data_IF_307314483396
#
_entry.id   IF_307314483396
#
_cell.length_a   1.000
_cell.length_b   1.000
_cell.length_c   1.000
_cell.angle_alpha   90.00
_cell.angle_beta   90.00
_cell.angle_gamma   90.00
#
_symmetry.space_group_name_H-M   'P 1'
#
loop_
_entity.id
_entity.type
_entity.pdbx_description
1 polymer ?
#
# COMPACT_ATOMS: atom_id res chain seq x y z
N UNK A 1 -22.26 1.32 10.11
CA UNK A 1 -20.63 0.89 9.49
C UNK A 1 -19.85 1.24 9.98
N UNK A 2 -18.77 0.79 9.67
CA UNK A 2 -17.21 1.41 10.19
C UNK A 2 -17.00 2.89 9.37
N UNK A 3 -17.75 2.74 8.02
CA UNK A 3 -17.21 3.22 6.88
C UNK A 3 -18.17 5.00 7.77
N UNK A 4 -19.50 4.76 7.80
CA UNK A 4 -20.33 5.76 8.27
C UNK A 4 -19.27 6.57 9.83
N UNK A 5 -19.28 5.56 10.73
CA UNK A 5 -18.44 6.12 12.02
C UNK A 5 -17.30 6.57 11.20
N UNK A 6 -16.40 6.33 10.72
CA UNK A 6 -14.55 6.93 10.23
C UNK A 6 -15.47 8.40 9.66
N UNK A 7 -16.33 8.92 8.87
CA UNK A 7 -16.88 9.95 8.24
C UNK A 7 -17.66 10.63 9.59
N UNK A 8 -18.57 10.22 10.11
CA UNK A 8 -19.43 10.99 10.75
C UNK A 8 -17.93 11.73 12.30
N UNK A 9 -16.53 11.27 12.37
CA UNK A 9 -15.32 11.43 12.99
C UNK A 9 -14.68 12.31 11.96
N UNK A 10 -15.03 12.56 10.95
CA UNK A 10 -14.39 14.02 10.19
C UNK A 10 -13.01 12.96 9.36
N UNK A 11 -12.86 11.88 9.32
CA UNK A 11 -11.97 11.51 8.54
C UNK A 11 -12.08 11.46 6.53
N UNK A 12 -10.83 11.86 6.27
CA UNK A 12 -11.52 12.06 4.86
C UNK A 12 -12.15 10.98 3.64
N UNK A 13 -11.70 9.93 4.50
CA UNK A 13 -12.02 8.64 3.51
C UNK A 13 -11.87 6.90 4.03
N UNK A 14 -11.61 6.07 3.60
CA UNK A 14 -12.24 4.84 3.97
C UNK A 14 -11.11 3.96 3.06
N UNK A 15 -10.46 2.86 3.74
CA UNK A 15 -9.97 1.84 2.22
C UNK A 15 -10.40 0.26 3.18
N UNK A 16 -10.86 -0.12 1.56
CA UNK A 16 -12.00 -1.41 2.38
C UNK A 16 -11.30 -2.54 1.52
N UNK A 17 -10.87 -3.97 2.21
CA UNK A 17 -10.51 -4.67 1.93
C UNK A 17 -11.40 -6.00 1.29
N UNK A 18 -11.64 -6.48 -0.08
CA UNK A 18 -12.56 -7.32 0.01
C UNK A 18 -12.50 -8.09 0.90
N UNK A 19 -13.65 -9.40 1.48
CA UNK A 19 -13.99 -10.40 1.56
C UNK A 19 -12.95 -11.57 1.87
N UNK A 20 -12.35 -11.88 2.36
CA UNK A 20 -11.36 -12.62 2.29
C UNK A 20 -11.25 -14.13 3.15
N UNK A 21 -12.35 -14.67 3.57
CA UNK A 21 -12.54 -15.61 4.07
C UNK A 21 -13.25 -16.70 3.15
N UNK A 22 -14.05 -16.15 2.39
CA UNK A 22 -14.44 -17.16 1.42
C UNK A 22 -13.97 -16.86 -0.26
N UNK A 23 -13.90 -17.58 -1.15
CA UNK A 23 -13.78 -17.24 -2.56
C UNK A 23 -14.81 -16.64 -2.92
N UNK A 24 -14.47 -15.16 -3.88
CA UNK A 24 -16.24 -14.88 -4.53
C UNK A 24 -15.47 -14.47 -5.51
N UNK A 25 -16.90 -14.70 -6.85
CA UNK A 25 -16.73 -14.08 -7.81
C UNK A 25 -16.86 -13.00 -8.06
N UNK A 26 -16.63 -12.22 -9.28
CA UNK A 26 -16.89 -11.35 -9.69
C UNK A 26 -17.74 -10.46 -9.62
N UNK A 27 -19.21 -10.96 -9.71
CA UNK A 27 -20.14 -9.83 -9.24
C UNK A 27 -20.63 -9.98 -7.76
N UNK A 28 -20.16 -11.06 -6.91
CA UNK A 28 -20.14 -11.25 -5.36
C UNK A 28 -19.27 -9.87 -4.99
N UNK A 29 -18.18 -9.66 -5.79
CA UNK A 29 -16.89 -9.00 -5.37
C UNK A 29 -18.12 -7.52 -6.06
N UNK A 30 -18.38 -7.48 -7.22
CA UNK A 30 -18.94 -6.18 -7.22
C UNK A 30 -20.24 -5.55 -6.42
N UNK A 31 -20.93 -6.51 -6.06
CA UNK A 31 -21.89 -6.61 -5.04
C UNK A 31 -21.78 -5.98 -3.80
N UNK A 32 -20.58 -6.24 -3.21
CA UNK A 32 -19.87 -5.90 -1.78
C UNK A 32 -19.75 -4.55 -1.79
N UNK A 33 -18.80 -4.45 -2.20
CA UNK A 33 -18.01 -2.41 -2.57
C UNK A 33 -19.62 -1.68 -3.21
N UNK A 34 -20.67 -2.44 -4.14
CA UNK A 34 -21.66 -1.60 -4.72
C UNK A 34 -22.72 -1.69 -3.05
N UNK A 35 -22.82 -2.49 -1.98
CA UNK A 35 -23.42 -2.65 -1.17
C UNK A 35 -23.46 -1.07 0.08
N UNK A 36 -21.56 -1.12 0.19
CA UNK A 36 -21.12 -0.18 0.78
C UNK A 36 -20.76 1.01 0.40
N UNK A 37 -20.95 1.42 -0.89
CA UNK A 37 -20.72 2.75 -1.83
C UNK A 37 -22.41 3.21 -1.83
N UNK A 38 -23.52 2.74 -1.85
CA UNK A 38 -24.62 3.09 -1.63
C UNK A 38 -24.74 3.59 -0.18
N UNK A 39 -24.45 3.14 0.74
CA UNK A 39 -25.27 3.18 2.38
C UNK A 39 -24.07 4.35 3.09
N UNK A 40 -22.64 4.94 2.25
CA UNK A 40 -21.84 5.96 3.11
C UNK A 40 -21.76 6.79 2.31
N UNK A 41 -21.79 8.03 2.77
CA UNK A 41 -20.98 9.74 1.73
C UNK A 41 -19.67 9.43 1.86
N UNK A 42 -18.98 8.49 2.59
CA UNK A 42 -17.10 8.12 2.61
C UNK A 42 -16.85 8.12 1.19
N UNK A 43 -15.31 8.66 0.86
CA UNK A 43 -14.82 8.79 0.40
C UNK A 43 -13.55 6.74 0.56
N UNK A 44 -14.23 5.83 -0.84
CA UNK A 44 -13.63 5.18 -1.03
C UNK A 44 -12.81 4.63 -1.54
N UNK A 45 -11.35 3.78 -0.92
CA UNK A 45 -10.36 3.24 -1.47
C UNK A 45 -10.60 1.71 -1.59
N UNK A 46 -10.61 0.90 -3.00
CA UNK A 46 -10.65 -0.11 -2.95
C UNK A 46 -8.98 -0.66 -2.39
N UNK A 47 -9.14 -1.79 -1.58
CA UNK A 47 -7.74 -2.48 -1.65
C UNK A 47 -7.70 -3.96 -1.96
N UNK A 48 -6.91 -3.91 -2.92
CA UNK A 48 -6.78 -5.04 -3.39
C UNK A 48 -5.36 -6.12 -3.01
N UNK A 49 -5.61 -7.16 -2.29
CA UNK A 49 -4.72 -8.01 -1.78
C UNK A 49 -5.07 -8.98 -1.90
N UNK A 50 -4.94 -10.02 -3.25
CA UNK A 50 -5.32 -11.27 -3.87
C UNK A 50 -4.09 -12.34 -2.52
N UNK A 51 -3.24 -12.11 -2.21
CA UNK A 51 -2.45 -12.76 -1.69
C UNK A 51 -3.47 -12.97 -0.20
N UNK A 52 -4.04 -12.25 0.18
CA UNK A 52 -4.70 -12.03 1.56
C UNK A 52 -6.45 -12.44 1.05
N UNK A 53 -6.58 -11.91 0.31
CA UNK A 53 -8.17 -12.29 -0.05
C UNK A 53 -8.63 -13.40 -1.03
N UNK A 54 -7.37 -13.90 -1.53
CA UNK A 54 -7.77 -15.11 -2.64
C UNK A 54 -8.67 -14.26 -3.97
N UNK A 55 -8.47 -13.10 -3.93
CA UNK A 55 -9.05 -12.80 -5.32
C UNK A 55 -8.72 -11.41 -5.52
N UNK A 56 -8.33 -11.48 -6.76
CA UNK A 56 -7.87 -9.85 -7.43
C UNK A 56 -9.22 -9.35 -8.08
N UNK A 57 -9.05 -8.27 -7.45
CA UNK A 57 -9.91 -7.14 -8.46
C UNK A 57 -9.96 -6.21 -9.42
N UNK A 58 -10.57 -7.11 -10.89
CA UNK A 58 -9.50 -6.99 -12.11
C UNK A 58 -10.08 -5.33 -12.37
N UNK A 59 -8.93 -5.06 -13.30
CA UNK A 59 -9.27 -3.50 -14.36
C UNK A 59 -10.62 -3.04 -14.02
N UNK A 60 -11.64 -4.46 -14.87
CA UNK A 60 -12.67 -4.07 -15.23
C UNK A 60 -13.82 -4.14 -14.23
N UNK A 61 -13.50 -4.74 -12.76
CA UNK A 61 -14.65 -4.53 -11.88
C UNK A 61 -14.14 -2.96 -11.08
N UNK A 62 -13.05 -2.79 -11.29
CA UNK A 62 -12.83 -1.25 -10.71
C UNK A 62 -13.40 -0.76 -11.46
N UNK A 63 -13.09 -0.43 -12.84
CA UNK A 63 -13.93 0.58 -13.75
C UNK A 63 -15.40 0.67 -13.42
N UNK A 64 -16.29 -0.68 -13.72
CA UNK A 64 -17.43 -0.67 -13.32
C UNK A 64 -18.18 -0.13 -11.57
N UNK A 65 -16.81 -0.20 -10.77
CA UNK A 65 -17.48 0.26 -9.47
C UNK A 65 -16.97 1.54 -9.61
N UNK A 66 -15.74 2.39 -9.67
CA UNK A 66 -15.72 3.81 -9.88
C UNK A 66 -16.64 4.34 -10.91
N UNK A 67 -17.37 4.15 -12.00
CA UNK A 67 -17.76 4.87 -12.78
C UNK A 67 -19.85 4.73 -12.39
N UNK A 68 -20.21 3.65 -11.20
CA UNK A 68 -21.08 3.29 -11.19
C UNK A 68 -21.48 4.29 -9.81
N UNK A 69 -20.02 4.34 -9.08
CA UNK A 69 -20.39 5.06 -7.50
C UNK A 69 -19.17 5.83 -7.52
N UNK A 70 -19.34 7.41 -7.69
CA UNK A 70 -18.33 8.20 -7.42
C UNK A 70 -17.58 8.95 -6.18
N UNK A 71 -17.94 8.00 -5.80
CA UNK A 71 -17.11 8.09 -3.80
C UNK A 71 -16.14 7.15 -3.66
N UNK A 72 -16.10 6.09 -4.79
CA UNK A 72 -15.33 4.92 -5.08
C UNK A 72 -13.87 5.91 -6.18
N UNK A 73 -13.12 6.57 -4.84
CA UNK A 73 -12.20 7.36 -5.70
C UNK A 73 -10.92 7.26 -5.90
N UNK A 74 -10.82 5.63 -5.63
CA UNK A 74 -9.54 5.14 -5.81
C UNK A 74 -9.15 3.53 -5.59
N UNK A 75 -7.63 3.28 -5.71
CA UNK A 75 -7.37 1.66 -5.48
C UNK A 75 -5.80 1.85 -4.61
N UNK A 76 -6.21 1.29 -3.51
CA UNK A 76 -4.66 0.79 -3.28
C UNK A 76 -4.48 -0.83 -4.05
N UNK A 77 -3.63 -0.83 -4.62
CA UNK A 77 -3.38 -2.43 -5.44
C UNK A 77 -1.92 -3.38 -4.80
N UNK A 78 -2.05 -4.10 -4.02
CA UNK A 78 -0.98 -4.98 -3.49
C UNK A 78 -0.67 -6.32 -4.15
N UNK A 79 0.26 -5.65 -5.07
CA UNK A 79 0.19 -7.35 -5.74
C UNK A 79 2.14 -7.03 -6.20
N UNK A 80 2.45 -7.97 -6.07
CA UNK A 80 4.06 -8.41 -6.42
C UNK A 80 4.87 -7.47 -7.77
N UNK A 81 4.19 -7.99 -8.62
CA UNK A 81 4.47 -7.20 -9.78
C UNK A 81 3.88 -5.53 -9.71
N UNK A 82 4.21 -5.46 -10.94
CA UNK A 82 3.71 -3.81 -11.42
C UNK A 82 2.55 -3.84 -12.44
N UNK A 83 2.14 -5.45 -13.15
CA UNK A 83 1.29 -5.19 -14.36
C UNK A 83 0.21 -5.04 -14.24
N UNK A 84 -0.47 -5.59 -13.03
CA UNK A 84 -1.57 -5.58 -12.90
C UNK A 84 -2.12 -4.48 -12.49
N UNK A 85 -0.88 -3.24 -11.49
CA UNK A 85 -1.42 -2.08 -11.13
C UNK A 85 -1.36 -1.25 -12.66
N UNK A 86 -0.69 -1.49 -13.52
CA UNK A 86 -0.58 -0.76 -14.91
C UNK A 86 -1.94 -1.00 -15.60
N UNK A 87 -2.38 -2.14 -15.36
CA UNK A 87 -3.69 -2.52 -16.06
C UNK A 87 -4.99 -1.02 -15.73
N UNK A 88 -4.81 -1.61 -14.27
CA UNK A 88 -6.10 -0.86 -13.61
C UNK A 88 -5.58 0.89 -14.40
N UNK A 89 -4.65 1.33 -14.00
CA UNK A 89 -4.40 2.65 -14.73
C UNK A 89 -4.76 2.98 -16.00
N UNK A 90 -4.04 1.84 -16.48
CA UNK A 90 -4.66 2.38 -18.17
C UNK A 90 -5.97 1.89 -18.41
N UNK A 91 -7.08 1.08 -18.01
CA UNK A 91 -8.37 1.37 -17.78
C UNK A 91 -8.77 2.40 -17.08
N UNK A 92 -8.78 2.40 -15.69
CA UNK A 92 -9.39 3.06 -14.99
C UNK A 92 -9.56 4.54 -15.22
N UNK A 93 -8.13 5.17 -14.92
CA UNK A 93 -7.81 6.44 -15.52
C UNK A 93 -8.11 6.91 -16.45
N UNK A 94 -7.78 6.03 -17.74
CA UNK A 94 -8.03 6.61 -19.17
C UNK A 94 -10.03 7.15 -19.32
N UNK A 95 -11.21 6.49 -18.76
CA UNK A 95 -12.15 7.14 -18.18
C UNK A 95 -12.58 7.61 -17.35
N UNK A 96 -11.68 7.62 -16.33
CA UNK A 96 -12.00 8.45 -14.63
C UNK A 96 -10.49 9.00 -14.69
N UNK A 97 -10.11 10.48 -15.27
CA UNK A 97 -8.98 10.67 -15.12
C UNK A 97 -8.25 10.56 -13.59
N UNK A 98 -8.90 11.61 -12.41
CA UNK A 98 -9.32 12.00 -11.13
C UNK A 98 -8.69 10.57 -10.09
N UNK A 99 -9.33 9.02 -11.05
CA UNK A 99 -9.07 8.24 -10.21
C UNK A 99 -7.84 7.79 -9.39
N UNK A 100 -7.57 7.62 -7.95
CA UNK A 100 -6.25 7.62 -7.14
C UNK A 100 -5.69 6.11 -7.28
N UNK A 101 -4.56 5.71 -8.44
CA UNK A 101 -4.51 4.33 -7.97
C UNK A 101 -2.77 4.49 -7.24
N UNK A 102 -2.93 3.59 -6.28
CA UNK A 102 -1.34 3.62 -5.41
C UNK A 102 -0.84 2.08 -5.19
N UNK A 103 0.50 1.63 -5.70
CA UNK A 103 0.89 0.46 -5.28
C UNK A 103 1.19 0.27 -3.78
N UNK A 104 0.76 -0.92 -3.29
CA UNK A 104 0.78 -1.54 -2.23
C UNK A 104 2.24 -1.84 -1.89
N UNK A 105 3.06 -2.41 -2.76
CA UNK A 105 4.52 -2.81 -2.58
C UNK A 105 5.46 -1.46 -2.63
N UNK A 106 6.23 -1.25 -1.67
CA UNK A 106 7.07 -0.02 -1.36
C UNK A 106 7.95 -0.03 -2.58
N UNK A 107 8.86 -1.06 -3.59
CA UNK A 107 9.34 -1.00 -4.43
C UNK A 107 8.21 -1.16 -5.84
N UNK A 108 7.58 -1.15 -5.52
CA UNK A 108 6.30 -0.72 -7.10
C UNK A 108 6.53 0.52 -7.19
N UNK A 109 6.32 1.70 -6.34
CA UNK A 109 6.37 3.07 -6.40
C UNK A 109 6.93 3.92 -7.70
N UNK A 110 8.37 3.71 -8.07
CA UNK A 110 8.68 4.11 -9.01
C UNK A 110 7.95 3.53 -10.74
N UNK A 111 7.53 1.99 -10.85
CA UNK A 111 6.65 1.74 -11.59
C UNK A 111 5.49 2.48 -11.57
N UNK A 112 4.40 2.68 -10.48
CA UNK A 112 3.61 3.14 -10.56
C UNK A 112 3.07 4.08 -11.14
N UNK A 113 4.49 5.64 -10.58
CA UNK A 113 4.32 6.95 -10.83
C UNK A 113 4.67 6.89 -12.62
N UNK A 114 5.59 6.10 -13.02
CA UNK A 114 5.97 6.11 -14.27
C UNK A 114 5.00 5.76 -15.22
N UNK A 115 3.97 5.31 -14.68
CA UNK A 115 3.02 4.29 -15.29
C UNK A 115 1.23 5.08 -15.26
N UNK A 116 1.47 6.80 -14.73
CA UNK A 116 0.91 7.54 -14.58
C UNK A 116 -0.28 7.21 -13.02
N UNK A 117 0.23 6.42 -12.28
CA UNK A 117 -0.62 6.15 -11.24
C UNK A 117 -0.34 7.64 -10.11
N UNK A 118 -0.75 7.40 -8.93
CA UNK A 118 -0.63 8.06 -7.71
C UNK A 118 0.74 8.53 -6.77
N UNK A 119 1.31 7.21 -6.61
CA UNK A 119 2.37 6.73 -5.77
C UNK A 119 2.06 5.82 -5.11
N UNK A 120 2.42 5.63 -3.91
CA UNK A 120 2.27 4.21 -2.81
C UNK A 120 1.94 4.45 -1.55
N UNK A 121 1.29 3.43 -0.96
CA UNK A 121 0.55 2.85 0.50
C UNK A 121 1.68 1.90 0.90
N UNK A 122 2.58 2.19 1.05
CA UNK A 122 4.31 0.94 1.26
C UNK A 122 4.01 0.97 2.92
N UNK A 123 4.73 0.26 3.44
CA UNK A 123 4.67 -0.45 4.66
C UNK A 123 6.10 0.59 5.04
N UNK A 124 7.36 0.20 4.16
CA UNK A 124 8.77 0.71 4.48
C UNK A 124 8.86 2.87 4.70
N UNK A 125 7.35 3.66 3.94
CA UNK A 125 7.47 4.93 4.64
C UNK A 125 6.82 4.73 6.22
N UNK A 126 6.59 3.74 6.68
CA UNK A 126 6.65 4.27 8.06
C UNK A 126 8.12 3.97 8.92
N UNK A 127 9.21 3.53 8.22
CA UNK A 127 10.61 3.53 8.43
C UNK A 127 11.59 4.47 8.20
N UNK A 128 11.33 4.84 7.05
CA UNK A 128 11.99 5.88 6.68
C UNK A 128 11.54 6.71 5.62
N UNK A 129 10.27 7.66 6.00
CA UNK A 129 9.11 8.49 5.45
C UNK A 129 10.44 9.45 4.49
N UNK A 130 11.25 10.18 5.41
CA UNK A 130 12.13 11.37 4.65
C UNK A 130 12.73 10.47 3.21
N UNK A 131 13.22 9.34 3.28
CA UNK A 131 13.68 8.57 1.97
C UNK A 131 12.61 8.43 1.07
N UNK A 132 11.53 8.36 1.52
CA UNK A 132 10.59 8.09 0.60
C UNK A 132 9.65 9.89 -0.21
N UNK A 133 9.79 10.78 0.58
CA UNK A 133 9.43 12.14 0.57
C UNK A 133 10.99 12.14 -0.71
N UNK A 134 12.24 11.97 -0.20
CA UNK A 134 13.22 12.34 -1.20
C UNK A 134 13.18 11.80 -2.46
N UNK A 135 12.36 10.58 -2.55
CA UNK A 135 11.98 9.54 -3.85
C UNK A 135 11.33 10.40 -4.98
N UNK A 136 9.86 10.83 -4.05
CA UNK A 136 9.26 11.98 -4.54
C UNK A 136 9.87 13.10 -5.35
N UNK A 137 10.46 13.95 -4.32
CA UNK A 137 11.28 14.94 -4.47
C UNK A 137 12.29 14.54 -6.17
N UNK A 138 12.58 13.64 -6.59
CA UNK A 138 13.66 12.92 -7.54
C UNK A 138 12.73 13.13 -8.91
N UNK A 139 11.40 12.61 -8.62
CA UNK A 139 10.42 12.67 -9.56
C UNK A 139 9.62 13.78 -10.03
N UNK A 140 9.59 14.70 -8.91
CA UNK A 140 9.16 16.20 -9.07
C UNK A 140 10.02 17.20 -9.83
N UNK A 141 11.81 16.72 -10.14
CA UNK A 141 12.51 17.48 -10.26
C UNK A 141 13.17 16.94 -11.93
N UNK A 142 12.25 15.83 -11.99
CA UNK A 142 13.30 15.35 -13.53
C UNK A 142 14.46 14.19 -13.22
N UNK A 143 14.93 14.02 -12.35
CA UNK A 143 15.87 13.65 -11.74
C UNK A 143 16.06 11.97 -11.70
N UNK A 144 16.04 11.59 -12.76
CA UNK A 144 15.91 10.29 -13.18
C UNK A 144 17.29 9.44 -12.29
N UNK A 145 18.35 9.89 -12.38
CA UNK A 145 19.86 9.15 -11.97
C UNK A 145 19.33 8.85 -9.72
N UNK A 146 18.32 9.93 -9.28
CA UNK A 146 18.29 9.72 -7.95
C UNK A 146 16.82 8.99 -8.02
N UNK A 147 15.88 9.00 -9.36
CA UNK A 147 14.78 7.95 -8.95
C UNK A 147 15.56 6.69 -8.93
N UNK A 148 16.73 6.39 -10.10
CA UNK A 148 17.02 4.96 -9.86
C UNK A 148 17.65 4.56 -8.97
N UNK A 149 18.58 5.50 -8.16
CA UNK A 149 19.20 5.10 -6.57
C UNK A 149 18.13 5.23 -5.80
N UNK A 150 17.44 5.68 -6.17
CA UNK A 150 16.33 5.39 -4.76
C UNK A 150 15.52 3.86 -4.98
N UNK A 151 15.35 3.45 -5.83
CA UNK A 151 14.81 2.24 -6.22
C UNK A 151 15.34 1.43 -5.85
N UNK A 152 17.02 1.48 -5.87
CA UNK A 152 17.86 0.21 -6.09
C UNK A 152 18.39 -0.08 -4.29
N UNK A 153 17.97 1.23 -3.86
CA UNK A 153 17.83 1.22 -2.03
C UNK A 153 16.34 0.32 -1.77
N UNK A 154 15.34 1.14 -2.10
CA UNK A 154 14.18 0.33 -1.78
C UNK A 154 14.21 -1.19 -2.17
N UNK A 155 14.90 -1.44 -3.46
CA UNK A 155 15.18 -2.90 -3.55
C UNK A 155 15.39 -3.96 -2.18
N UNK A 156 16.60 -3.14 -1.88
CA UNK A 156 17.37 -3.95 -0.66
C UNK A 156 16.80 -3.83 0.53
N UNK A 157 15.96 -2.55 0.88
CA UNK A 157 14.78 -2.65 2.07
C UNK A 157 14.15 -3.28 2.02
N UNK A 158 13.42 -4.05 0.93
CA UNK A 158 12.59 -4.82 0.86
C UNK A 158 12.80 -5.89 2.18
N UNK A 159 13.95 -6.53 2.01
CA UNK A 159 14.44 -7.36 2.63
C UNK A 159 13.96 -7.93 4.24
N UNK A 160 13.37 -5.77 4.61
CA UNK A 160 12.53 -5.95 6.09
C UNK A 160 11.39 -7.38 6.33
N UNK A 161 10.86 -7.17 5.28
CA UNK A 161 9.87 -7.81 5.27
C UNK A 161 9.91 -9.33 5.43
N UNK A 162 10.91 -9.77 4.99
CA UNK A 162 11.93 -10.88 5.10
C UNK A 162 11.97 -11.40 6.67
N UNK A 163 12.34 -10.79 7.39
CA UNK A 163 12.74 -10.83 9.01
C UNK A 163 11.81 -11.70 9.84
N UNK A 164 10.87 -11.60 9.63
CA UNK A 164 9.87 -12.55 10.40
C UNK A 164 8.27 -11.97 9.82
N UNK A 165 7.76 -13.12 9.77
CA UNK A 165 6.18 -13.38 8.88
C UNK A 165 5.13 -13.83 10.27
N UNK A 166 4.48 -13.12 10.66
CA UNK A 166 3.89 -11.65 9.73
C UNK A 166 4.88 -10.59 10.39
N UNK A 167 5.34 -9.79 9.38
CA UNK A 167 6.20 -8.70 9.41
C UNK A 167 6.26 -6.92 10.36
N UNK A 168 4.66 -7.05 10.82
CA UNK A 168 4.47 -6.17 11.81
C UNK A 168 5.31 -6.09 12.91
N UNK A 169 5.59 -7.16 13.38
CA UNK A 169 6.87 -6.79 14.63
C UNK A 169 8.26 -6.61 14.44
N UNK A 170 8.56 -6.73 12.93
CA UNK A 170 9.74 -6.00 12.31
C UNK A 170 9.61 -4.57 12.76
N UNK A 171 8.19 -4.66 11.69
CA UNK A 171 8.29 -2.50 11.69
C UNK A 171 8.17 -2.14 12.97
N UNK A 172 7.77 -1.91 14.03
CA UNK A 172 7.37 -1.70 15.55
C UNK A 172 8.70 -1.91 16.25
N UNK A 173 9.67 -3.04 16.15
CA UNK A 173 11.02 -3.02 16.41
C UNK A 173 11.87 -2.14 15.87
N UNK A 174 11.80 -1.77 14.37
CA UNK A 174 12.56 -1.04 13.87
C UNK A 174 12.41 0.67 13.86
N UNK A 175 10.98 0.77 14.65
CA UNK A 175 10.55 2.07 14.67
C UNK A 175 11.10 2.55 16.22
N UNK A 176 11.27 1.45 17.32
CA UNK A 176 11.72 1.23 18.58
C UNK A 176 13.45 1.72 18.85
N UNK A 177 13.81 0.78 17.73
CA UNK A 177 15.26 1.20 17.37
C UNK A 177 15.35 2.41 16.82
N UNK A 178 14.74 3.40 16.23
CA UNK A 178 14.54 4.04 15.48
C UNK A 178 14.16 5.46 16.77
N UNK A 179 13.61 5.20 18.15
CA UNK A 179 13.30 6.00 19.29
C UNK A 179 12.08 6.76 18.89
N UNK A 180 11.41 5.89 17.93
CA UNK A 180 9.87 6.75 17.38
C UNK A 180 8.79 6.04 18.59
N UNK A 181 8.81 4.88 18.72
CA UNK A 181 7.90 4.24 19.83
C UNK A 181 8.70 3.63 20.93
N UNK A 182 8.49 3.44 22.25
CA UNK A 182 8.96 3.01 23.29
C UNK A 182 8.76 1.52 22.93
N UNK A 183 7.85 1.12 22.78
CA UNK A 183 7.44 -0.69 22.86
C UNK A 183 7.14 -1.35 21.97
N UNK A 184 8.09 -2.28 21.08
CA UNK A 184 7.53 -2.90 19.87
C UNK A 184 6.51 -4.13 20.15
N UNK A 185 6.07 -3.92 21.29
CA UNK A 185 4.58 -5.23 21.51
C UNK A 185 3.79 -4.79 20.47
N UNK A 186 3.44 -6.21 19.74
CA UNK A 186 2.59 -6.41 18.69
C UNK A 186 1.24 -7.04 20.06
N UNK A 187 -0.15 -7.44 19.74
CA UNK A 187 -1.38 -7.98 19.89
C UNK A 187 -1.05 -9.18 19.69
N UNK A 188 -1.85 -10.30 20.24
CA UNK A 188 -1.37 -11.73 20.16
C UNK A 188 -2.36 -11.82 18.91
N UNK A 189 -1.90 -13.00 18.13
CA UNK A 189 -0.61 -14.18 18.19
C UNK A 189 0.42 -13.64 17.44
N UNK A 190 0.82 -12.37 17.42
CA UNK A 190 2.22 -11.74 17.18
C UNK A 190 3.81 -11.81 18.24
N UNK A 191 4.67 -12.54 17.66
CA UNK A 191 5.48 -12.82 18.74
C UNK A 191 6.61 -11.50 18.25
N UNK A 192 7.49 -11.35 18.95
CA UNK A 192 8.30 -10.16 19.10
C UNK A 192 9.79 -11.08 18.38
N UNK A 193 10.32 -9.94 18.01
CA UNK A 193 11.94 -10.31 17.45
C UNK A 193 12.87 -11.07 17.98
N UNK A 194 13.60 -12.17 18.09
CA UNK A 194 14.82 -12.47 18.70
C UNK A 194 15.99 -11.70 18.12
N UNK A 195 17.23 -11.41 18.87
CA UNK A 195 18.74 -11.24 18.77
C UNK A 195 18.59 -11.28 17.68
N UNK A 196 19.00 -12.49 16.67
CA UNK A 196 19.30 -12.98 15.58
C UNK A 196 18.16 -12.27 14.50
N UNK A 197 16.76 -12.33 14.34
CA UNK A 197 16.13 -10.99 13.78
C UNK A 197 16.47 -9.59 13.73
N UNK A 198 16.63 -9.49 15.07
CA UNK A 198 16.90 -7.99 15.28
C UNK A 198 18.09 -7.36 15.09
N UNK A 199 19.32 -8.15 15.19
CA UNK A 199 20.38 -7.85 14.38
C UNK A 199 20.75 -7.33 12.44
N UNK A 200 19.87 -8.68 12.06
CA UNK A 200 19.62 -8.74 10.97
C UNK A 200 18.58 -7.82 10.29
N UNK A 201 17.59 -7.35 10.98
CA UNK A 201 17.13 -5.86 10.93
C UNK A 201 17.78 -4.41 10.67
N UNK A 202 18.70 -4.24 11.44
CA UNK A 202 19.84 -2.99 11.90
C UNK A 202 20.56 -3.31 10.77
N UNK A 203 21.28 -4.60 10.14
CA UNK A 203 22.14 -4.52 9.12
C UNK A 203 21.13 -4.46 7.72
N UNK A 204 19.87 -4.68 8.02
CA UNK A 204 19.39 -4.12 6.49
C UNK A 204 18.97 -2.75 6.61
N UNK A 205 18.69 -2.11 7.34
CA UNK A 205 18.51 -0.26 7.76
C UNK A 205 19.65 0.32 7.71
N UNK A 206 20.97 -0.61 7.57
CA UNK A 206 22.22 0.51 7.71
C UNK A 206 22.38 1.23 6.26
N UNK A 207 21.87 0.25 5.48
CA UNK A 207 21.55 0.47 3.71
C UNK A 207 21.47 1.99 3.72
N UNK A 208 20.52 2.77 4.13
CA UNK A 208 20.27 4.34 4.15
C UNK A 208 21.07 4.93 4.64
N UNK A 209 21.74 4.43 5.55
CA UNK A 209 22.99 5.48 6.34
C UNK A 209 24.28 5.73 5.26
N UNK A 210 24.29 4.84 4.17
CA UNK A 210 25.26 5.12 3.12
C UNK A 210 25.22 6.05 2.18
N UNK A 211 23.59 6.27 2.05
CA UNK A 211 23.04 7.53 0.92
C UNK A 211 22.79 9.09 1.46
N UNK A 212 23.04 9.48 3.00
CA UNK A 212 22.89 10.73 3.58
C UNK A 212 24.40 11.60 3.00
#
# INVERSE_FOLDING_TARGET
>A
SLANYAWEQGLDGVMIISPYYFPLDDEAIFDFYSTIASQTPAHIFIYNFPERTGYSVSPEICLRLADKYPNIIGMKDTVPDAFHTAQVINTVKKNIPHFEVYAGYDNNFAHNILSGGDGCIGGLSNIVPEFFASWMQAFMNDDLLAVAQHQQIVDQLMAVYSVNSPFIPTFKKALQLKGVIQSERCSSPFNILDDIQSRRLQEILSVTDYYK
#
